data_IF_834638966404
#
_entry.id   IF_834638966404
#
_cell.length_a   1.000
_cell.length_b   1.000
_cell.length_c   1.000
_cell.angle_alpha   90.00
_cell.angle_beta   90.00
_cell.angle_gamma   90.00
#
_symmetry.space_group_name_H-M   'P 1'
#
loop_
_entity.id
_entity.type
_entity.pdbx_description
1 polymer ?
#
# COMPACT_ATOMS: atom_id res chain seq x y z
N UNK A 1 69.28 0.87 1.27
CA UNK A 1 68.33 0.17 1.50
C UNK A 1 66.96 1.65 2.19
N UNK A 2 65.94 1.91 2.45
CA UNK A 2 65.09 1.96 2.87
C UNK A 2 63.78 2.38 2.11
N UNK A 3 63.02 1.82 2.78
CA UNK A 3 61.80 0.95 2.96
C UNK A 3 60.87 1.81 2.24
N UNK A 4 59.82 1.42 1.53
CA UNK A 4 58.73 1.84 1.23
C UNK A 4 57.21 0.76 2.19
N UNK A 5 56.87 2.15 2.79
CA UNK A 5 55.17 1.86 2.95
C UNK A 5 53.92 2.33 2.36
N UNK A 6 53.61 2.00 1.86
CA UNK A 6 52.04 2.02 1.14
C UNK A 6 51.07 1.78 2.23
N UNK A 7 50.23 2.88 2.68
CA UNK A 7 49.09 2.70 3.92
C UNK A 7 47.95 3.04 2.87
N UNK A 8 47.45 1.51 2.36
CA UNK A 8 45.76 1.73 1.84
C UNK A 8 45.45 1.55 3.49
N UNK A 9 44.64 2.20 4.03
CA UNK A 9 43.62 2.14 4.87
C UNK A 9 41.94 1.85 4.18
N UNK A 10 41.38 1.02 4.00
CA UNK A 10 40.44 0.40 3.42
C UNK A 10 39.29 1.07 4.00
N UNK A 11 38.74 1.79 3.37
CA UNK A 11 37.07 2.81 3.77
C UNK A 11 36.58 1.39 4.02
N UNK A 12 35.99 0.94 5.22
CA UNK A 12 35.09 -0.44 5.11
C UNK A 12 33.67 0.54 5.30
N UNK A 13 33.39 1.01 4.21
CA UNK A 13 31.87 1.25 3.74
C UNK A 13 30.29 0.19 4.74
N UNK A 14 30.25 0.75 5.53
CA UNK A 14 29.18 -0.29 6.75
C UNK A 14 27.89 -0.44 5.84
N UNK A 15 27.87 -0.81 4.44
CA UNK A 15 26.86 -1.36 4.21
C UNK A 15 25.92 -1.93 5.17
N UNK A 16 24.98 -1.16 5.97
CA UNK A 16 23.84 -1.37 6.57
C UNK A 16 22.90 -2.30 5.62
N UNK A 17 22.76 -3.11 5.84
CA UNK A 17 21.94 -4.24 5.47
C UNK A 17 20.61 -4.07 6.02
N UNK A 18 20.15 -3.43 5.41
CA UNK A 18 18.79 -2.92 5.62
C UNK A 18 17.82 -4.29 5.45
N UNK A 19 17.33 -4.36 6.60
CA UNK A 19 16.35 -6.00 6.72
C UNK A 19 14.93 -5.20 5.78
N UNK A 20 14.68 -5.85 4.47
CA UNK A 20 13.84 -5.71 3.56
C UNK A 20 12.79 -6.49 4.12
N UNK A 21 11.60 -5.25 4.65
CA UNK A 21 10.24 -5.85 5.20
C UNK A 21 9.53 -6.22 4.31
N UNK A 22 9.49 -7.50 4.54
CA UNK A 22 9.25 -8.51 3.89
C UNK A 22 7.70 -8.91 4.03
N UNK A 23 6.51 -7.73 5.43
CA UNK A 23 5.72 -8.83 5.21
C UNK A 23 4.42 -7.97 4.42
N UNK A 24 3.59 -8.45 4.49
CA UNK A 24 2.15 -8.25 3.31
C UNK A 24 1.26 -8.13 4.36
N UNK A 25 0.46 -6.87 4.21
CA UNK A 25 -0.97 -6.46 5.10
C UNK A 25 -1.80 -7.16 4.79
N UNK A 26 -2.86 -8.04 4.99
CA UNK A 26 -3.52 -8.68 4.26
C UNK A 26 -5.57 -8.48 4.85
N UNK A 27 -5.56 -7.57 5.89
CA UNK A 27 -6.58 -7.18 7.13
C UNK A 27 -7.75 -6.02 6.07
N UNK A 28 -8.00 -6.62 5.41
CA UNK A 28 -9.26 -5.76 4.91
C UNK A 28 -10.28 -5.64 4.67
N UNK A 29 -11.82 -5.02 4.87
CA UNK A 29 -12.25 -5.06 4.89
C UNK A 29 -13.30 -4.13 3.52
N UNK A 30 -14.01 -4.81 2.73
CA UNK A 30 -14.99 -4.36 2.09
C UNK A 30 -16.32 -3.20 2.65
N UNK A 31 -16.00 -2.22 1.75
CA UNK A 31 -16.80 -0.99 2.40
C UNK A 31 -18.60 -1.40 2.62
N UNK A 32 -19.25 -0.90 3.27
CA UNK A 32 -20.84 -1.02 3.33
C UNK A 32 -21.17 0.67 2.39
N UNK A 33 -20.60 0.24 1.20
CA UNK A 33 -20.96 1.15 -0.02
C UNK A 33 -22.88 0.31 -0.30
N UNK A 34 -23.54 1.27 -0.87
CA UNK A 34 -24.88 1.13 -0.58
C UNK A 34 -25.32 0.34 -1.50
N UNK A 35 -24.57 0.14 -2.58
CA UNK A 35 -24.56 -0.84 -4.09
C UNK A 35 -24.06 -2.35 -3.96
N UNK A 36 -23.28 -2.36 -2.87
CA UNK A 36 -22.64 -3.69 -2.77
C UNK A 36 -21.87 -4.64 -4.09
N UNK A 37 -22.06 -4.04 -5.36
CA UNK A 37 -22.12 -4.90 -6.77
C UNK A 37 -20.72 -4.24 -6.92
N UNK A 38 -19.68 -3.81 -6.22
CA UNK A 38 -18.16 -3.40 -7.14
C UNK A 38 -18.36 -4.61 -8.21
N UNK A 39 -17.79 -4.02 -9.27
CA UNK A 39 -17.15 -4.98 -10.80
C UNK A 39 -16.61 -6.10 -10.69
N UNK A 40 -15.16 -5.35 -9.62
CA UNK A 40 -14.08 -6.08 -9.40
C UNK A 40 -15.00 -6.93 -7.62
N UNK A 41 -14.73 -8.31 -8.05
CA UNK A 41 -15.05 -8.91 -6.48
C UNK A 41 -13.49 -9.09 -6.12
N UNK A 42 -13.00 -8.85 -4.95
CA UNK A 42 -11.83 -8.80 -4.51
C UNK A 42 -11.75 -10.07 -4.11
N UNK A 43 -10.70 -11.05 -4.03
CA UNK A 43 -10.77 -12.41 -3.51
C UNK A 43 -9.56 -12.36 -2.42
N UNK A 44 -7.90 -11.14 -2.89
CA UNK A 44 -7.27 -11.44 -2.13
C UNK A 44 -6.68 -9.42 -2.50
N UNK A 45 -6.55 -8.88 -0.88
CA UNK A 45 -6.14 -7.69 -1.42
C UNK A 45 -4.72 -7.71 0.02
N UNK A 46 -3.45 -7.39 -0.82
CA UNK A 46 -2.06 -7.10 0.01
C UNK A 46 -1.45 -6.17 -0.49
N UNK A 47 -0.84 -5.58 0.68
CA UNK A 47 -0.31 -4.16 0.73
C UNK A 47 1.32 -4.55 1.09
N UNK A 48 2.13 -4.35 0.51
CA UNK A 48 3.41 -4.48 0.53
C UNK A 48 4.68 -3.17 0.37
N UNK A 49 5.28 -2.69 1.19
CA UNK A 49 6.10 -3.74 1.84
C UNK A 49 5.05 -3.34 3.22
N UNK A 50 5.27 -4.42 4.85
CA UNK A 50 4.17 -4.09 5.84
C UNK A 50 5.48 -4.60 6.35
N UNK A 51 5.60 -3.66 7.75
CA UNK A 51 5.58 -1.80 7.94
C UNK A 51 5.40 -1.21 6.62
N UNK A 52 4.94 -0.26 6.55
CA UNK A 52 5.13 0.90 5.53
C UNK A 52 6.24 1.64 6.11
N UNK A 53 6.55 2.21 5.18
CA UNK A 53 8.16 2.60 5.33
C UNK A 53 7.50 4.13 4.60
N UNK A 54 7.96 5.18 5.34
CA UNK A 54 7.92 6.69 5.09
C UNK A 54 8.89 6.70 4.31
N UNK A 55 8.39 7.60 3.43
CA UNK A 55 9.95 7.96 2.18
C UNK A 55 10.38 6.77 1.15
N UNK A 56 9.66 5.88 1.06
CA UNK A 56 9.17 4.55 0.23
C UNK A 56 8.11 4.26 -0.73
N UNK A 57 8.32 3.56 -1.44
CA UNK A 57 6.88 3.08 -2.65
C UNK A 57 6.44 2.02 -1.69
N UNK A 58 5.10 1.87 -2.10
CA UNK A 58 4.42 0.69 -1.45
C UNK A 58 3.20 0.17 -2.62
N UNK A 59 3.16 -0.79 -2.71
CA UNK A 59 2.26 -1.47 -3.86
C UNK A 59 1.07 -2.06 -3.13
N UNK A 60 -0.32 -2.20 -4.00
CA UNK A 60 -1.18 -3.24 -3.31
C UNK A 60 -1.44 -4.13 -4.55
N UNK A 61 -1.17 -5.22 -4.04
CA UNK A 61 -1.48 -6.23 -4.91
C UNK A 61 -3.10 -6.80 -4.92
N UNK A 62 -3.88 -6.80 -5.38
CA UNK A 62 -5.69 -6.79 -6.03
C UNK A 62 -5.39 -8.09 -6.92
N UNK A 63 -5.82 -9.37 -6.37
CA UNK A 63 -6.75 -10.12 -7.16
C UNK A 63 -7.68 -10.42 -6.88
N UNK A 64 -8.83 -10.81 -7.92
CA UNK A 64 -10.06 -11.24 -8.03
C UNK A 64 -10.89 -11.25 -9.48
N UNK A 65 -12.01 -10.83 -9.24
CA UNK A 65 -12.54 -11.06 -11.21
C UNK A 65 -13.72 -9.95 -11.62
N UNK A 66 -13.36 -9.58 -12.79
CA UNK A 66 -13.98 -8.18 -12.95
C UNK A 66 -15.34 -8.77 -13.95
N UNK A 67 -16.19 -8.17 -13.77
CA UNK A 67 -17.68 -8.62 -13.67
C UNK A 67 -18.07 -7.80 -15.45
N UNK A 68 -17.45 -6.76 -15.42
CA UNK A 68 -17.16 -6.02 -16.38
C UNK A 68 -16.11 -5.69 -17.28
N UNK A 69 -15.69 -5.33 -18.32
CA UNK A 69 -14.08 -4.49 -19.03
C UNK A 69 -14.17 -3.26 -18.38
N UNK A 70 -12.30 -3.29 -17.61
CA UNK A 70 -12.26 -2.00 -17.27
C UNK A 70 -11.73 -1.09 -18.22
N UNK A 71 -12.30 0.02 -18.20
CA UNK A 71 -12.10 0.98 -19.41
C UNK A 71 -11.43 2.28 -19.09
N UNK A 72 -10.86 2.87 -20.42
CA UNK A 72 -10.31 4.08 -20.27
C UNK A 72 -10.97 5.14 -19.24
N UNK A 73 -10.23 6.18 -18.38
CA UNK A 73 -11.14 7.23 -17.55
C UNK A 73 -10.82 6.95 -16.13
N UNK A 74 -10.56 5.19 -15.90
CA UNK A 74 -10.99 4.83 -14.52
C UNK A 74 -10.05 5.37 -13.84
N UNK A 75 -10.75 5.50 -12.11
CA UNK A 75 -10.31 6.26 -10.77
C UNK A 75 -9.90 5.43 -9.72
N UNK A 76 -8.88 5.82 -9.22
CA UNK A 76 -8.46 5.38 -7.73
C UNK A 76 -8.27 6.39 -6.89
N UNK A 77 -9.37 6.55 -5.75
CA UNK A 77 -9.43 7.41 -4.86
C UNK A 77 -8.93 6.44 -3.44
N UNK A 78 -8.07 7.22 -3.38
CA UNK A 78 -6.80 6.38 -1.63
C UNK A 78 -7.13 7.58 -0.70
N UNK A 79 -8.06 7.14 0.88
CA UNK A 79 -8.54 8.13 1.72
C UNK A 79 -7.47 7.53 3.08
N UNK A 80 -6.81 8.34 3.08
CA UNK A 80 -6.04 8.53 4.39
C UNK A 80 -6.15 8.92 5.42
N UNK A 81 -6.45 8.06 6.61
CA UNK A 81 -7.26 8.69 8.20
C UNK A 81 -5.70 8.49 8.89
N UNK A 82 -5.80 9.68 9.68
CA UNK A 82 -5.34 9.86 10.70
C UNK A 82 -5.69 10.89 11.77
N UNK A 83 -5.88 10.95 12.89
CA UNK A 83 -5.94 11.59 14.06
C UNK A 83 -8.08 12.64 13.84
N UNK A 84 -8.01 12.07 12.91
CA UNK A 84 -9.73 12.22 12.19
C UNK A 84 -9.36 13.32 11.43
N UNK A 85 -8.24 13.12 10.48
CA UNK A 85 -8.32 14.16 9.48
C UNK A 85 -8.01 13.07 8.20
N UNK A 86 -9.03 12.83 7.11
CA UNK A 86 -9.16 12.45 5.55
C UNK A 86 -8.29 13.24 5.14
N UNK A 87 -7.67 12.58 4.51
CA UNK A 87 -6.51 13.36 3.60
C UNK A 87 -6.66 12.20 2.06
N UNK A 88 -7.46 12.38 1.15
CA UNK A 88 -7.95 12.00 -0.31
C UNK A 88 -6.90 12.25 -1.41
N UNK A 89 -6.65 11.31 -1.96
CA UNK A 89 -5.34 11.10 -2.92
C UNK A 89 -5.68 10.31 -4.16
N UNK A 90 -6.23 11.00 -5.41
CA UNK A 90 -7.05 10.50 -6.26
C UNK A 90 -5.87 9.98 -7.71
N UNK A 91 -6.19 9.05 -7.91
CA UNK A 91 -5.41 8.04 -9.11
C UNK A 91 -5.95 8.01 -10.21
N UNK A 92 -4.93 8.49 -11.40
CA UNK A 92 -5.62 7.80 -12.51
C UNK A 92 -5.34 6.01 -12.89
N UNK A 93 -6.16 5.18 -12.62
CA UNK A 93 -6.32 3.99 -11.99
C UNK A 93 -5.24 3.21 -13.35
N UNK A 94 -5.78 3.53 -14.78
CA UNK A 94 -5.39 3.00 -16.17
C UNK A 94 -3.96 3.64 -16.06
N UNK A 95 -3.34 4.51 -15.55
CA UNK A 95 -2.02 5.28 -15.21
C UNK A 95 -1.17 3.56 -14.37
N UNK A 96 -1.79 3.67 -13.29
CA UNK A 96 -1.31 3.01 -12.66
C UNK A 96 -0.99 1.40 -12.51
N UNK A 97 -2.02 0.85 -13.57
CA UNK A 97 -2.17 -0.09 -14.24
C UNK A 97 -0.76 -0.62 -15.62
N UNK A 98 -1.02 0.05 -16.09
CA UNK A 98 0.04 0.52 -17.36
C UNK A 98 1.50 0.70 -16.90
N UNK A 99 1.65 1.40 -15.65
CA UNK A 99 3.02 1.20 -14.52
C UNK A 99 3.18 -0.47 -14.87
N UNK A 100 2.44 -0.89 -14.03
CA UNK A 100 2.50 -2.02 -13.81
C UNK A 100 2.42 -3.75 -14.66
N UNK A 101 2.10 -2.80 -15.94
CA UNK A 101 2.02 -3.31 -17.56
C UNK A 101 0.90 -4.35 -18.01
N UNK A 102 0.05 -3.56 -17.36
CA UNK A 102 -1.91 -3.84 -17.62
C UNK A 102 -2.27 -2.77 -18.07
N UNK A 103 -2.16 -2.03 -18.86
CA UNK A 103 -2.73 -0.85 -19.56
C UNK A 103 -3.91 -1.29 -19.98
N UNK A 104 -4.95 -0.36 -19.47
CA UNK A 104 -6.21 -0.24 -20.12
C UNK A 104 -6.56 -0.02 -21.70
N UNK A 105 -7.88 -0.94 -22.15
CA UNK A 105 -8.55 -1.61 -21.12
C UNK A 105 -8.73 -3.12 -21.20
N UNK A 106 -9.31 -3.61 -19.90
CA UNK A 106 -8.79 -4.87 -19.59
C UNK A 106 -10.08 -5.72 -19.44
N UNK A 107 -9.69 -6.26 -20.32
CA UNK A 107 -11.40 -7.36 -20.17
C UNK A 107 -12.06 -7.81 -19.03
N UNK A 108 -13.08 -8.34 -18.74
CA UNK A 108 -13.83 -9.31 -17.98
C UNK A 108 -13.01 -10.57 -17.58
N UNK A 109 -13.46 -10.64 -16.53
CA UNK A 109 -13.06 -12.27 -15.98
C UNK A 109 -11.40 -12.00 -14.80
N UNK A 110 -11.13 -12.81 -14.56
CA UNK A 110 -9.94 -12.79 -13.58
C UNK A 110 -8.96 -12.04 -13.64
N UNK A 111 -8.49 -11.19 -12.68
CA UNK A 111 -7.45 -10.29 -12.67
C UNK A 111 -6.87 -10.06 -11.31
N UNK A 112 -5.10 -10.14 -11.63
CA UNK A 112 -4.10 -9.82 -10.50
C UNK A 112 -3.22 -8.07 -11.11
N UNK A 113 -3.62 -7.06 -10.30
CA UNK A 113 -3.31 -6.09 -10.24
C UNK A 113 -2.00 -5.84 -9.06
N UNK A 114 -0.92 -5.14 -9.56
CA UNK A 114 -0.01 -4.96 -8.54
C UNK A 114 0.12 -3.13 -8.61
N UNK A 115 -0.51 -2.31 -8.04
CA UNK A 115 -0.74 -0.69 -8.10
C UNK A 115 0.49 -0.09 -6.86
N UNK A 116 1.10 -0.04 -7.48
CA UNK A 116 2.63 0.57 -6.73
C UNK A 116 2.33 2.12 -6.69
N UNK A 117 2.36 2.76 -5.57
CA UNK A 117 2.49 4.66 -5.23
C UNK A 117 3.83 4.97 -4.77
N UNK A 118 4.01 6.13 -5.05
CA UNK A 118 4.86 6.87 -4.58
C UNK A 118 4.94 7.29 -3.10
N UNK A 119 6.28 7.73 -2.41
CA UNK A 119 6.33 7.47 -0.69
C UNK A 119 5.44 8.28 -0.07
N UNK A 120 4.78 8.41 0.94
CA UNK A 120 3.86 8.81 1.78
C UNK A 120 4.88 10.16 2.26
N UNK A 121 5.46 10.96 1.73
CA UNK A 121 7.14 11.74 2.25
C UNK A 121 6.39 12.73 3.45
N UNK A 122 4.71 13.44 3.07
CA UNK A 122 4.66 14.67 4.18
C UNK A 122 3.83 14.32 4.80
N UNK A 123 2.77 12.96 5.05
CA UNK A 123 1.51 12.97 5.26
C UNK A 123 1.14 12.91 7.08
N UNK A 124 2.70 11.92 7.46
CA UNK A 124 2.34 10.98 8.77
C UNK A 124 3.82 11.09 9.77
N UNK A 125 3.28 11.06 10.99
CA UNK A 125 4.64 11.08 11.92
C UNK A 125 4.76 9.24 11.87
N UNK A 126 6.18 9.11 12.05
CA UNK A 126 6.56 7.80 12.49
C UNK A 126 5.92 7.19 13.59
N UNK A 127 5.45 5.60 13.10
CA UNK A 127 5.05 5.34 14.39
C UNK A 127 3.20 5.04 14.44
N UNK A 128 2.93 5.96 13.33
CA UNK A 128 1.44 6.17 13.72
C UNK A 128 0.11 5.50 12.87
N UNK A 129 -0.57 5.11 13.92
CA UNK A 129 -1.43 4.02 13.53
C UNK A 129 -2.84 4.99 12.23
N UNK A 130 -1.90 3.90 10.96
CA UNK A 130 -2.96 4.78 9.89
C UNK A 130 -4.15 4.18 9.39
N UNK A 131 -5.45 4.64 9.16
CA UNK A 131 -6.42 3.91 8.82
C UNK A 131 -6.55 4.27 7.10
N UNK A 132 -7.45 3.53 6.04
CA UNK A 132 -6.86 3.23 4.78
C UNK A 132 -8.48 3.14 4.15
N UNK A 133 -8.83 3.84 3.10
CA UNK A 133 -10.27 3.47 1.75
C UNK A 133 -9.83 3.80 0.80
N UNK A 134 -9.87 2.39 0.09
CA UNK A 134 -9.96 2.31 -1.43
C UNK A 134 -10.81 1.89 -2.12
N UNK A 135 -11.16 3.75 -3.08
CA UNK A 135 -12.52 3.75 -3.80
C UNK A 135 -12.43 3.61 -5.28
N UNK A 136 -12.31 2.70 -5.96
CA UNK A 136 -11.73 2.28 -7.37
C UNK A 136 -13.15 2.92 -8.36
N UNK A 137 -13.27 3.49 -9.14
CA UNK A 137 -14.23 3.80 -10.13
C UNK A 137 -13.80 3.42 -11.93
N UNK A 138 -14.59 3.17 -12.60
CA UNK A 138 -14.31 2.52 -13.91
C UNK A 138 -14.22 3.65 -14.64
N UNK A 139 -14.10 3.95 -15.96
CA UNK A 139 -14.55 4.74 -16.43
C UNK A 139 -15.62 5.48 -17.04
N UNK A 140 -16.50 4.77 -16.84
CA UNK A 140 -17.82 4.74 -17.05
C UNK A 140 -18.81 5.09 -15.81
N UNK A 141 -18.07 5.74 -14.65
CA UNK A 141 -18.44 6.22 -13.32
C UNK A 141 -18.78 5.42 -12.31
N UNK A 142 -18.88 3.56 -13.23
CA UNK A 142 -19.62 2.72 -11.87
C UNK A 142 -18.59 2.38 -10.80
N UNK A 143 -18.82 1.91 -9.52
CA UNK A 143 -17.97 1.51 -8.68
C UNK A 143 -17.16 0.24 -8.85
N UNK A 144 -15.71 -0.33 -9.22
CA UNK A 144 -15.31 -1.13 -9.35
C UNK A 144 -15.14 -1.68 -8.42
N UNK A 145 -14.45 -1.27 -6.60
CA UNK A 145 -14.22 -1.65 -5.45
C UNK A 145 -14.19 -0.58 -4.51
N UNK A 146 -14.94 -1.25 -3.42
CA UNK A 146 -14.45 -0.47 -2.13
C UNK A 146 -13.58 -1.03 -0.55
N UNK A 147 -13.13 -0.86 -0.48
CA UNK A 147 -12.23 -1.67 0.59
C UNK A 147 -11.45 -0.56 1.46
N UNK A 148 -11.37 -0.76 3.10
CA UNK A 148 -11.04 -0.49 3.96
C UNK A 148 -9.95 -1.35 4.94
N UNK A 149 -9.61 -0.58 5.63
CA UNK A 149 -8.36 -0.61 6.69
C UNK A 149 -8.69 0.21 7.91
N UNK A 150 -9.57 -0.44 8.93
CA UNK A 150 -9.45 0.58 10.27
C UNK A 150 -8.00 1.06 10.57
N UNK A 151 -7.92 2.93 11.16
CA UNK A 151 -6.66 3.28 12.05
C UNK A 151 -6.92 2.02 12.91
N UNK A 152 -5.60 1.60 13.61
CA UNK A 152 -5.55 0.94 14.75
C UNK A 152 -6.24 1.93 16.21
N UNK A 153 -7.20 1.62 16.95
CA UNK A 153 -7.74 2.27 17.84
C UNK A 153 -7.24 1.35 18.82
N UNK A 154 -6.62 0.26 18.70
CA UNK A 154 -6.16 -0.94 19.63
C UNK A 154 -4.98 -0.03 20.28
N UNK A 155 -4.89 0.80 21.40
CA UNK A 155 -3.87 0.95 22.43
C UNK A 155 -4.75 0.38 24.03
N UNK A 156 -5.36 -0.66 23.70
CA UNK A 156 -5.79 -1.26 25.19
C UNK A 156 -3.96 -1.69 26.18
N UNK A 157 -3.70 -0.97 27.15
CA UNK A 157 -2.86 -1.49 28.41
C UNK A 157 -2.56 -2.44 27.82
N UNK A 158 -0.81 -2.38 28.13
CA UNK A 158 0.33 -3.62 28.04
C UNK A 158 -0.26 -4.80 28.05
N UNK A 159 0.66 -5.91 26.92
CA UNK A 159 1.20 -7.05 27.30
C UNK A 159 2.84 -7.07 26.59
N UNK A 160 3.81 -7.33 27.52
CA UNK A 160 5.19 -6.99 27.00
C UNK A 160 5.76 -8.40 26.06
N UNK A 161 4.91 -9.43 25.72
CA UNK A 161 5.47 -10.55 25.22
C UNK A 161 5.05 -11.28 24.08
N UNK A 162 3.66 -10.40 23.46
CA UNK A 162 3.29 -10.80 22.08
C UNK A 162 2.00 -9.74 21.58
N UNK A 163 2.46 -8.60 21.08
CA UNK A 163 1.61 -7.24 20.21
C UNK A 163 0.99 -7.58 19.73
N UNK A 164 -0.08 -8.61 19.14
CA UNK A 164 -0.69 -8.77 17.97
C UNK A 164 -1.92 -8.94 18.52
N UNK A 165 -2.58 -8.45 18.54
CA UNK A 165 -4.35 -7.86 18.84
C UNK A 165 -5.11 -7.47 17.41
N UNK A 166 -4.58 -6.71 17.54
CA UNK A 166 -5.08 -6.77 15.78
C UNK A 166 -4.53 -5.75 15.32
N UNK A 167 -3.56 -6.34 13.94
CA UNK A 167 -3.23 -5.57 12.80
C UNK A 167 -3.56 -4.76 12.15
N UNK A 168 -2.75 -3.43 12.33
CA UNK A 168 -3.35 -2.05 12.09
C UNK A 168 -1.98 -1.59 11.36
N UNK A 169 -1.80 -0.58 10.30
CA UNK A 169 -1.05 -0.39 10.02
C UNK A 169 -0.01 0.91 10.12
N UNK A 170 1.28 1.15 10.69
CA UNK A 170 2.13 2.14 10.78
C UNK A 170 2.66 1.84 9.74
N UNK A 171 3.06 3.35 9.77
CA UNK A 171 4.10 4.01 8.67
C UNK A 171 5.18 4.32 9.64
N UNK A 172 6.70 3.87 9.18
CA UNK A 172 7.74 3.71 9.96
C UNK A 172 8.77 4.15 9.16
N UNK A 173 9.83 5.16 10.05
CA UNK A 173 10.87 5.08 9.47
C UNK A 173 11.96 4.02 8.75
N UNK A 174 12.27 3.78 7.98
CA UNK A 174 12.98 2.89 7.22
C UNK A 174 14.47 3.40 7.01
N UNK A 175 15.26 2.46 7.47
CA UNK A 175 16.48 3.10 7.56
C UNK A 175 17.51 2.50 6.75
#
# INVERSE_FOLDING_TARGET
>A
MKIAALIATIAAAAISTVSAQSGTFTNFTTCAAPDNNGQLTVTKLALSPFPLCIKQKYCLAVTGSLSAPLVEGAALQNVWRFYSRDTPQDYDLCSLLAAGGRPCPIDAGPVSFNLCFDALVDVFPPNFPVGWSYNAYNGDGSLLFCSSAPPNTARTEETPENPYGIAGIYAQNCA
#
